data_IF_095152376806
#
_entry.id   IF_095152376806
#
_cell.length_a   1.000
_cell.length_b   1.000
_cell.length_c   1.000
_cell.angle_alpha   90.00
_cell.angle_beta   90.00
_cell.angle_gamma   90.00
#
_symmetry.space_group_name_H-M   'P 1'
#
loop_
_entity.id
_entity.type
_entity.pdbx_description
1 polymer ?
#
# COMPACT_ATOMS: atom_id res chain seq x y z
N UNK A 1 -1.73 34.72 18.20
CA UNK A 1 -0.57 33.55 18.05
C UNK A 1 -0.72 33.09 16.69
N UNK A 2 0.25 33.81 16.31
CA UNK A 2 0.86 33.30 14.99
C UNK A 2 1.95 32.15 15.00
N UNK A 3 2.54 31.92 15.83
CA UNK A 3 3.59 30.70 15.83
C UNK A 3 2.67 28.96 15.74
N UNK A 4 1.82 29.07 16.92
CA UNK A 4 1.07 27.77 16.61
C UNK A 4 0.79 27.29 15.85
N UNK A 5 -0.35 28.54 14.65
CA UNK A 5 -0.86 27.74 13.40
C UNK A 5 -0.06 27.32 12.28
N UNK A 6 1.01 27.90 12.42
CA UNK A 6 2.34 27.21 11.47
C UNK A 6 2.74 25.73 12.24
N UNK A 7 3.09 25.88 13.03
CA UNK A 7 3.43 24.55 13.62
C UNK A 7 2.64 23.43 13.65
N UNK A 8 1.37 23.48 13.54
CA UNK A 8 0.26 22.86 13.75
C UNK A 8 -0.40 22.35 11.93
N UNK A 9 0.07 23.24 11.01
CA UNK A 9 -0.27 23.37 9.54
C UNK A 9 0.16 22.32 8.79
N UNK A 10 1.46 21.65 9.14
CA UNK A 10 2.19 20.45 8.80
C UNK A 10 1.68 19.00 9.41
N UNK A 11 0.95 19.02 10.21
CA UNK A 11 0.51 17.98 11.02
C UNK A 11 -0.91 16.95 10.46
N UNK A 12 -1.55 17.37 9.49
CA UNK A 12 -2.33 16.80 9.11
C UNK A 12 -1.66 15.71 7.77
N UNK A 13 -0.65 16.33 7.11
CA UNK A 13 -0.16 16.20 6.04
C UNK A 13 1.29 14.66 6.79
N UNK A 14 1.47 15.01 7.46
CA UNK A 14 2.45 14.21 8.16
C UNK A 14 1.98 13.00 9.00
N UNK A 15 0.49 12.79 9.28
CA UNK A 15 -0.21 11.93 9.98
C UNK A 15 -0.38 11.06 8.88
N UNK A 16 -1.30 11.91 7.60
CA UNK A 16 -1.50 10.88 6.46
C UNK A 16 -0.73 10.15 6.04
N UNK A 17 0.68 10.53 5.74
CA UNK A 17 1.85 10.20 5.48
C UNK A 17 2.36 9.11 6.12
N UNK A 18 2.02 8.96 7.30
CA UNK A 18 2.53 8.28 8.62
C UNK A 18 1.66 6.29 8.13
N UNK A 19 0.48 6.97 8.30
CA UNK A 19 -0.65 6.00 7.62
C UNK A 19 -0.59 5.17 6.98
N UNK A 20 -0.74 6.01 5.27
CA UNK A 20 -0.32 5.47 4.04
C UNK A 20 0.85 4.95 4.62
N UNK A 21 2.17 5.08 5.00
CA UNK A 21 3.70 3.83 4.76
C UNK A 21 3.51 3.65 5.81
N UNK A 22 2.29 3.09 6.61
CA UNK A 22 3.09 2.33 7.77
C UNK A 22 1.70 0.54 6.91
N UNK A 23 0.84 1.26 6.33
CA UNK A 23 -0.53 0.53 5.70
C UNK A 23 0.55 -0.01 4.34
N UNK A 24 0.82 0.59 3.97
CA UNK A 24 2.07 0.23 2.23
C UNK A 24 2.64 -0.97 2.90
N UNK A 25 3.95 -0.44 3.83
CA UNK A 25 4.83 -1.74 4.49
C UNK A 25 3.94 -3.07 4.79
N UNK A 26 2.89 -2.85 5.88
CA UNK A 26 2.42 -3.96 6.12
C UNK A 26 1.61 -4.75 5.08
N UNK A 27 0.99 -3.95 3.65
CA UNK A 27 0.30 -4.52 2.47
C UNK A 27 1.22 -5.49 2.04
N UNK A 28 2.76 -5.29 1.25
CA UNK A 28 3.48 -5.32 0.15
C UNK A 28 4.21 -6.96 1.74
N UNK A 29 4.17 -6.50 2.91
CA UNK A 29 4.91 -7.98 3.27
C UNK A 29 3.88 -8.59 4.01
N UNK A 30 2.91 -8.76 3.20
CA UNK A 30 1.71 -9.49 4.02
C UNK A 30 1.65 -10.87 3.09
N UNK A 31 0.57 -12.35 3.30
CA UNK A 31 0.39 -13.08 2.59
C UNK A 31 -0.66 -13.10 2.33
N UNK A 32 -1.82 -12.66 3.40
CA UNK A 32 -2.83 -12.69 3.34
C UNK A 32 -3.86 -11.42 2.30
N UNK A 33 -3.21 -11.54 0.96
CA UNK A 33 -3.81 -10.62 -0.17
C UNK A 33 -4.92 -11.53 -0.17
N UNK A 34 -4.88 -12.64 -0.33
CA UNK A 34 -5.93 -13.62 -0.79
C UNK A 34 -5.85 -14.71 0.04
N UNK A 35 -7.27 -15.31 0.74
CA UNK A 35 -7.15 -17.02 1.53
C UNK A 35 -8.04 -17.65 1.04
N UNK A 36 -7.98 -19.35 1.11
CA UNK A 36 -9.00 -20.00 0.90
C UNK A 36 -8.61 -20.79 2.23
N UNK A 37 -10.05 -21.13 2.49
CA UNK A 37 -10.59 -22.00 3.47
C UNK A 37 -10.82 -23.47 3.28
N UNK A 38 -10.32 -24.20 4.02
CA UNK A 38 -10.47 -25.74 3.94
C UNK A 38 -11.12 -26.78 5.22
N UNK A 39 -11.82 -27.38 4.55
CA UNK A 39 -12.61 -27.84 5.37
C UNK A 39 -12.74 -29.61 5.85
N UNK A 40 -13.36 -30.16 6.62
CA UNK A 40 -13.13 -31.40 6.84
C UNK A 40 -14.01 -32.22 5.74
N UNK A 41 -12.64 -33.09 4.89
CA UNK A 41 -13.58 -34.08 3.96
C UNK A 41 -14.72 -35.35 4.19
N UNK A 42 -14.85 -35.15 5.17
CA UNK A 42 -15.98 -36.19 6.05
C UNK A 42 -17.29 -35.61 6.21
N UNK A 43 -17.27 -34.23 6.01
CA UNK A 43 -18.45 -33.26 6.20
C UNK A 43 -18.86 -32.64 4.80
N UNK A 44 -19.74 -32.64 4.63
CA UNK A 44 -21.41 -32.26 3.36
C UNK A 44 -20.76 -30.84 3.70
N UNK A 45 -20.39 -29.81 2.38
CA UNK A 45 -20.24 -28.61 2.48
C UNK A 45 -21.55 -27.64 2.97
N UNK A 46 -22.56 -28.11 3.31
CA UNK A 46 -23.82 -27.94 4.01
C UNK A 46 -23.19 -27.79 5.70
N UNK A 47 -22.24 -28.58 6.09
CA UNK A 47 -22.25 -28.30 7.24
C UNK A 47 -20.90 -28.20 7.46
N UNK A 48 -20.27 -26.84 6.68
CA UNK A 48 -18.73 -26.27 6.44
C UNK A 48 -19.11 -25.01 7.61
N UNK A 49 -18.92 -25.61 8.83
CA UNK A 49 -18.98 -24.13 10.04
C UNK A 49 -17.36 -23.57 10.24
N UNK A 50 -16.71 -24.32 10.50
CA UNK A 50 -15.50 -23.74 11.31
C UNK A 50 -14.14 -24.56 9.72
N UNK A 51 -13.47 -23.85 9.25
CA UNK A 51 -12.11 -24.84 8.60
C UNK A 51 -11.18 -25.25 9.34
N UNK A 52 -10.44 -26.03 8.75
CA UNK A 52 -9.32 -27.19 9.92
C UNK A 52 -8.05 -26.21 9.12
N UNK A 53 -7.84 -25.54 8.31
CA UNK A 53 -7.17 -24.44 7.85
C UNK A 53 -7.29 -23.29 6.87
N UNK A 54 -6.46 -22.46 6.83
CA UNK A 54 -6.42 -21.90 5.65
C UNK A 54 -5.20 -21.34 5.09
N UNK A 55 -4.69 -21.94 3.53
CA UNK A 55 -4.02 -20.94 2.72
C UNK A 55 -4.17 -19.70 1.94
N UNK A 56 -3.00 -19.09 1.98
CA UNK A 56 -2.88 -17.79 1.60
C UNK A 56 -2.03 -17.61 0.26
N UNK A 57 -1.90 -16.78 -0.29
CA UNK A 57 -1.74 -16.15 -1.54
C UNK A 57 -1.38 -15.06 -1.80
N UNK A 58 -0.12 -14.07 -2.00
CA UNK A 58 -0.14 -12.71 -2.56
C UNK A 58 0.84 -12.97 -3.66
N UNK A 59 1.37 -11.52 -4.12
CA UNK A 59 1.85 -11.18 -5.28
C UNK A 59 3.49 -11.79 -5.00
N UNK A 60 4.20 -12.06 -3.54
CA UNK A 60 5.13 -12.09 -3.11
C UNK A 60 5.46 -13.34 -2.52
N UNK A 61 4.52 -14.18 -1.99
CA UNK A 61 4.40 -15.43 -1.20
C UNK A 61 3.19 -16.24 -1.68
N UNK A 62 3.78 -17.92 -1.69
CA UNK A 62 2.26 -18.30 -1.93
C UNK A 62 2.87 -19.31 -0.49
N UNK A 63 1.65 -19.55 0.42
CA UNK A 63 1.35 -20.82 1.54
C UNK A 63 0.87 -22.00 0.86
N UNK A 64 1.34 -22.46 1.07
CA UNK A 64 0.68 -24.00 1.47
C UNK A 64 1.37 -25.13 2.45
N UNK A 65 -0.10 -25.83 2.89
CA UNK A 65 -0.01 -26.98 4.40
C UNK A 65 0.34 -27.97 3.75
N UNK A 66 1.69 -28.82 4.59
CA UNK A 66 1.75 -29.61 4.61
C UNK A 66 1.44 -30.52 5.64
N UNK A 67 0.28 -32.24 5.67
CA UNK A 67 -0.32 -32.64 6.42
C UNK A 67 0.49 -33.89 7.19
N UNK A 68 0.85 -33.50 8.62
CA UNK A 68 2.24 -34.34 9.56
C UNK A 68 0.63 -35.31 9.90
N UNK A 69 1.35 -36.76 10.13
CA UNK A 69 0.16 -37.70 10.98
C UNK A 69 1.21 -38.13 12.19
N UNK A 70 0.85 -37.77 13.60
CA UNK A 70 1.33 -38.15 14.86
C UNK A 70 0.29 -38.97 15.44
N UNK A 71 0.43 -40.79 15.85
CA UNK A 71 0.21 -41.38 16.63
C UNK A 71 -1.45 -41.25 16.46
N UNK A 72 -2.28 -40.66 15.70
CA UNK A 72 -3.41 -40.65 15.68
C UNK A 72 -4.06 -39.27 15.40
N UNK A 73 -3.52 -38.43 15.57
CA UNK A 73 -4.15 -36.80 15.01
C UNK A 73 -3.31 -36.36 13.53
N UNK A 74 -3.79 -35.56 12.98
CA UNK A 74 -3.30 -34.99 11.82
C UNK A 74 -2.78 -33.39 12.04
N UNK A 75 -1.84 -33.14 11.91
CA UNK A 75 -1.62 -31.72 12.18
C UNK A 75 -1.29 -31.01 10.72
N UNK A 76 -1.65 -30.13 10.63
CA UNK A 76 -1.05 -29.32 9.82
C UNK A 76 -0.40 -28.24 9.56
N UNK A 77 0.85 -27.77 8.95
CA UNK A 77 1.87 -26.94 9.02
C UNK A 77 1.56 -26.49 7.61
N UNK A 78 1.16 -24.79 8.23
CA UNK A 78 2.09 -23.78 7.03
C UNK A 78 2.88 -24.04 6.96
N UNK A 79 3.31 -23.35 5.49
CA UNK A 79 4.57 -23.35 4.64
C UNK A 79 4.27 -22.56 4.17
N UNK A 80 4.94 -21.14 4.07
CA UNK A 80 5.07 -19.77 3.19
C UNK A 80 6.45 -20.36 2.34
N UNK A 81 6.51 -19.99 0.58
CA UNK A 81 7.23 -19.92 0.04
C UNK A 81 7.04 -18.29 -0.23
N UNK A 82 8.40 -17.76 -0.08
CA UNK A 82 8.64 -16.46 -0.33
C UNK A 82 9.71 -16.17 -1.76
N UNK A 83 8.52 -15.57 -2.76
CA UNK A 83 9.13 -15.63 -4.09
C UNK A 83 10.10 -14.56 -4.28
N UNK A 84 11.28 -14.47 -5.38
CA UNK A 84 11.77 -12.92 -5.40
C UNK A 84 11.15 -12.15 -6.26
N UNK A 85 11.19 -10.52 -5.87
CA UNK A 85 10.45 -9.76 -6.50
C UNK A 85 10.56 -9.58 -8.15
N UNK A 86 11.92 -10.05 -9.03
CA UNK A 86 12.47 -9.99 -10.23
C UNK A 86 13.24 -10.92 -10.13
N UNK A 87 12.88 -12.04 -11.73
CA UNK A 87 13.88 -12.98 -12.19
C UNK A 87 12.73 -13.76 -13.11
N UNK A 88 13.78 -14.51 -14.14
CA UNK A 88 13.03 -16.12 -14.88
C UNK A 88 12.84 -17.02 -13.73
N UNK A 89 10.97 -17.62 -13.88
CA UNK A 89 11.06 -18.86 -12.99
C UNK A 89 11.01 -18.42 -10.88
N UNK A 90 10.77 -17.12 -11.16
CA UNK A 90 10.83 -16.65 -9.66
C UNK A 90 9.63 -15.82 -9.08
N UNK A 91 8.59 -15.69 -9.53
CA UNK A 91 7.53 -14.74 -9.07
C UNK A 91 6.48 -15.69 -8.54
N UNK A 92 5.67 -15.05 -7.95
CA UNK A 92 4.64 -15.57 -7.16
C UNK A 92 3.37 -16.31 -8.39
N UNK A 93 3.67 -16.70 -9.69
CA UNK A 93 3.04 -17.09 -10.32
C UNK A 93 4.25 -17.44 -11.83
N UNK A 94 4.13 -18.52 -12.23
CA UNK A 94 4.81 -19.52 -13.36
C UNK A 94 3.80 -19.57 -14.46
N UNK A 95 4.02 -20.03 -15.59
CA UNK A 95 3.63 -20.18 -16.50
C UNK A 95 3.47 -22.16 -16.46
N UNK A 96 2.35 -22.81 -16.85
CA UNK A 96 2.81 -24.05 -17.44
C UNK A 96 4.22 -24.45 -18.55
N UNK A 97 3.96 -23.54 -19.07
CA UNK A 97 5.66 -23.65 -20.06
C UNK A 97 6.79 -23.06 -19.42
N UNK A 98 6.68 -22.34 -18.57
CA UNK A 98 8.05 -22.25 -17.61
C UNK A 98 8.40 -23.48 -16.55
N UNK A 99 7.48 -23.78 -15.90
CA UNK A 99 7.28 -24.78 -14.88
C UNK A 99 7.38 -26.34 -15.51
N UNK A 100 6.85 -26.44 -16.50
CA UNK A 100 6.53 -27.68 -17.33
C UNK A 100 5.85 -28.53 -16.34
N UNK A 101 5.42 -27.94 -15.36
CA UNK A 101 4.42 -29.12 -14.17
C UNK A 101 3.21 -27.76 -14.07
N UNK A 102 1.94 -28.77 -14.54
CA UNK A 102 0.42 -28.56 -14.40
C UNK A 102 0.03 -28.63 -12.46
N UNK A 103 1.00 -29.15 -12.04
CA UNK A 103 0.30 -29.83 -10.32
C UNK A 103 1.14 -28.22 -9.53
N UNK A 104 1.75 -28.00 -10.04
CA UNK A 104 2.75 -26.64 -9.05
C UNK A 104 2.12 -25.79 -8.76
N UNK A 105 2.06 -25.22 -7.31
CA UNK A 105 1.09 -24.18 -6.89
C UNK A 105 1.09 -23.01 -6.87
N UNK A 106 2.32 -22.59 -7.65
CA UNK A 106 2.54 -21.43 -8.50
C UNK A 106 2.32 -21.07 -9.74
N UNK A 107 1.83 -22.12 -10.36
CA UNK A 107 1.55 -22.70 -11.75
C UNK A 107 0.11 -21.61 -12.40
N UNK A 108 0.13 -21.22 -12.85
CA UNK A 108 -1.13 -20.24 -14.03
C UNK A 108 -1.32 -20.28 -15.22
N UNK A 109 -2.62 -20.10 -15.55
CA UNK A 109 -2.37 -19.37 -17.07
C UNK A 109 -2.10 -18.31 -17.41
N UNK A 110 -1.21 -17.87 -18.63
CA UNK A 110 -0.81 -16.59 -19.09
C UNK A 110 -1.85 -15.45 -18.25
N UNK A 111 -2.86 -15.27 -18.19
CA UNK A 111 -3.65 -14.12 -17.84
C UNK A 111 -3.59 -14.13 -16.82
N UNK A 112 -3.96 -14.92 -15.79
CA UNK A 112 -3.87 -14.92 -14.22
C UNK A 112 -2.44 -14.75 -13.92
N UNK A 113 -1.48 -14.79 -14.20
CA UNK A 113 0.27 -14.86 -14.03
C UNK A 113 0.56 -13.70 -14.42
N UNK A 114 0.38 -12.66 -15.33
CA UNK A 114 0.07 -11.48 -15.72
C UNK A 114 -0.54 -10.60 -14.84
N UNK A 115 -1.85 -10.75 -14.48
CA UNK A 115 -2.42 -10.19 -13.42
C UNK A 115 -1.91 -9.54 -11.93
N UNK A 116 -1.48 -11.29 -11.40
CA UNK A 116 -0.52 -10.81 -10.45
C UNK A 116 0.42 -10.43 -10.49
N UNK A 117 1.53 -10.52 -11.80
CA UNK A 117 2.87 -9.86 -12.03
C UNK A 117 2.35 -8.49 -12.13
N UNK A 118 1.67 -7.61 -12.38
CA UNK A 118 0.82 -6.25 -12.11
C UNK A 118 0.57 -5.75 -11.05
N UNK A 119 -0.24 -6.81 -10.25
CA UNK A 119 -0.59 -6.44 -8.88
C UNK A 119 0.72 -6.50 -7.90
N UNK A 120 2.09 -7.15 -7.96
CA UNK A 120 2.99 -7.25 -7.41
C UNK A 120 4.08 -6.00 -7.52
N UNK A 121 3.99 -5.53 -8.81
CA UNK A 121 4.81 -4.89 -9.50
C UNK A 121 4.30 -3.40 -9.02
N UNK A 122 3.33 -3.17 -9.50
CA UNK A 122 1.95 -1.79 -8.97
C UNK A 122 2.29 -1.93 -7.42
N UNK A 123 2.47 -3.07 -6.81
CA UNK A 123 2.46 -2.90 -4.73
C UNK A 123 3.65 -2.25 -4.77
N UNK A 124 5.20 -2.78 -5.52
CA UNK A 124 6.60 -2.25 -4.97
C UNK A 124 6.47 -0.60 -5.82
N UNK A 125 5.87 -0.51 -6.80
CA UNK A 125 6.03 0.99 -7.12
C UNK A 125 5.05 2.04 -6.11
N UNK A 126 3.94 1.49 -5.83
CA UNK A 126 3.05 2.45 -4.80
C UNK A 126 3.69 2.15 -3.70
N UNK A 127 4.35 1.76 -3.30
CA UNK A 127 4.75 1.54 -1.52
C UNK A 127 6.15 2.62 -1.67
N UNK A 128 7.27 2.54 -2.86
CA UNK A 128 8.44 2.79 -3.07
C UNK A 128 7.95 4.73 -3.47
N UNK A 129 6.94 4.77 -3.90
CA UNK A 129 6.30 6.45 -4.04
C UNK A 129 5.67 6.86 -2.42
N UNK A 130 5.28 6.13 -1.72
CA UNK A 130 4.43 6.60 -0.33
C UNK A 130 6.06 6.40 0.39
N UNK A 131 6.97 5.90 0.33
CA UNK A 131 8.03 5.88 1.19
C UNK A 131 8.88 7.31 0.72
N UNK A 132 9.32 7.69 -0.28
CA UNK A 132 9.60 9.10 -0.94
C UNK A 132 8.78 10.32 -0.41
N UNK A 133 7.48 10.01 -0.96
CA UNK A 133 6.31 11.10 -0.20
C UNK A 133 6.68 10.96 1.21
N UNK A 134 6.72 10.18 2.10
CA UNK A 134 6.94 10.43 3.69
C UNK A 134 8.34 10.71 4.10
N UNK A 135 9.45 10.24 3.27
CA UNK A 135 10.70 11.02 3.73
C UNK A 135 10.84 12.85 3.45
N UNK A 136 9.99 12.65 2.30
CA UNK A 136 10.01 14.46 1.71
C UNK A 136 8.99 15.53 2.92
N UNK A 137 7.53 14.73 3.43
CA UNK A 137 7.07 15.11 4.54
C UNK A 137 7.87 15.45 5.55
N UNK A 138 8.72 14.32 5.91
CA UNK A 138 9.64 14.43 6.96
C UNK A 138 10.27 15.66 7.25
N UNK A 139 10.64 15.93 6.10
CA UNK A 139 12.17 17.18 5.92
C UNK A 139 11.23 18.66 5.65
N UNK A 140 9.85 18.83 4.96
CA UNK A 140 9.34 19.72 4.82
C UNK A 140 8.64 20.29 6.05
N UNK A 141 8.19 19.14 6.98
CA UNK A 141 7.96 19.58 8.36
C UNK A 141 9.26 19.77 9.54
N UNK A 142 10.15 19.02 9.24
CA UNK A 142 11.38 19.82 9.68
C UNK A 142 11.68 21.28 9.30
N UNK A 143 11.55 21.37 8.03
CA UNK A 143 11.70 23.28 7.57
C UNK A 143 11.02 24.02 8.25
N UNK A 144 9.40 23.76 8.11
CA UNK A 144 8.55 24.39 9.17
C UNK A 144 8.83 24.69 9.94
N UNK A 145 9.22 23.74 10.85
CA UNK A 145 9.61 23.84 12.37
C UNK A 145 10.96 24.99 12.68
N UNK A 146 11.68 24.73 12.03
CA UNK A 146 13.00 25.75 12.52
C UNK A 146 12.92 27.32 11.86
N UNK A 147 12.30 27.22 10.88
CA UNK A 147 11.40 28.53 10.07
C UNK A 147 10.85 29.26 10.84
N UNK A 148 9.97 28.40 11.80
CA UNK A 148 9.01 29.13 13.03
C UNK A 148 9.34 29.54 13.61
N UNK A 149 10.48 28.85 14.88
CA UNK A 149 11.45 29.04 15.54
C UNK A 149 12.20 30.33 15.93
N UNK A 150 13.06 30.59 14.71
CA UNK A 150 13.78 31.59 14.39
C UNK A 150 13.28 32.95 13.96
N UNK A 151 11.86 32.84 13.31
CA UNK A 151 10.67 34.13 12.94
C UNK A 151 11.01 34.72 14.70
N UNK A 152 10.64 33.76 16.03
CA UNK A 152 10.39 34.29 17.43
C UNK A 152 11.31 35.11 17.68
N UNK A 153 12.72 35.02 17.69
CA UNK A 153 13.48 35.55 18.36
C UNK A 153 13.89 37.39 17.70
N UNK A 154 14.24 37.31 16.79
CA UNK A 154 13.82 38.87 15.94
C UNK A 154 13.05 39.88 16.88
N UNK A 155 11.79 39.64 17.22
CA UNK A 155 10.88 40.45 17.76
C UNK A 155 11.05 40.89 19.04
N UNK A 156 12.35 40.62 19.96
CA UNK A 156 12.76 40.82 21.10
C UNK A 156 13.39 41.64 21.85
N UNK A 157 14.07 42.36 20.70
CA UNK A 157 14.98 43.81 21.03
C UNK A 157 14.48 44.93 19.92
N UNK A 158 14.42 45.80 20.76
CA UNK A 158 14.56 47.54 21.09
C UNK A 158 13.11 47.45 20.39
N UNK A 159 12.35 48.42 21.76
CA UNK A 159 12.37 49.50 21.75
C UNK A 159 12.34 50.39 23.09
N UNK A 160 13.46 50.68 23.60
CA UNK A 160 13.47 51.81 24.46
C UNK A 160 14.38 53.10 23.61
N UNK A 161 13.45 53.88 23.05
CA UNK A 161 14.30 55.20 23.10
C UNK A 161 12.96 55.85 22.13
N UNK A 162 12.45 57.29 22.66
CA UNK A 162 11.80 58.07 22.17
C UNK A 162 12.89 59.01 20.43
N UNK A 163 12.93 58.89 19.53
CA UNK A 163 12.77 59.59 19.14
C UNK A 163 12.51 59.42 17.44
N UNK A 164 11.67 60.12 16.39
CA UNK A 164 11.20 59.99 15.28
C UNK A 164 12.70 60.03 14.17
N UNK A 165 12.87 58.93 14.26
CA UNK A 165 14.44 58.69 12.82
C UNK A 165 13.55 58.18 11.76
N UNK A 166 13.69 59.33 10.62
CA UNK A 166 13.33 58.77 9.17
C UNK A 166 13.30 57.51 9.00
N UNK A 167 12.66 56.34 8.81
CA UNK A 167 12.77 55.08 8.75
C UNK A 167 12.61 54.96 6.78
N UNK A 168 13.71 55.36 6.23
CA UNK A 168 13.73 54.96 4.85
C UNK A 168 13.89 53.33 5.34
N UNK A 169 12.82 52.86 5.06
CA UNK A 169 12.28 51.34 4.62
C UNK A 169 13.40 50.39 3.50
N UNK A 170 14.36 50.41 3.30
CA UNK A 170 15.14 49.56 2.70
C UNK A 170 14.28 48.14 3.15
N UNK A 171 13.38 48.07 1.24
CA UNK A 171 12.32 46.75 1.43
C UNK A 171 13.73 45.35 1.07
N UNK A 172 14.46 45.11 2.38
CA UNK A 172 15.07 43.76 1.74
C UNK A 172 14.08 43.25 1.13
N UNK A 173 14.17 42.82 -0.06
CA UNK A 173 13.44 41.51 -0.88
C UNK A 173 14.43 40.57 -0.20
N UNK A 174 13.90 40.12 0.87
CA UNK A 174 14.05 38.35 1.29
C UNK A 174 13.60 37.25 0.46
N UNK A 175 14.66 37.16 -0.67
CA UNK A 175 14.33 36.35 -1.81
C UNK A 175 14.20 35.04 -1.21
N UNK A 176 12.55 34.99 -0.70
CA UNK A 176 12.26 33.69 -0.12
C UNK A 176 12.72 32.22 -0.99
N UNK A 177 13.75 31.36 -0.63
CA UNK A 177 14.07 30.12 -1.45
C UNK A 177 12.92 29.80 -2.11
N UNK A 178 13.04 29.34 -3.65
CA UNK A 178 11.59 28.85 -4.31
C UNK A 178 12.11 27.40 -4.20
N UNK A 179 12.70 26.95 -3.72
CA UNK A 179 13.02 25.31 -3.61
C UNK A 179 11.88 24.74 -2.93
N UNK A 180 11.87 24.81 -1.42
CA UNK A 180 10.49 24.24 -1.24
C UNK A 180 9.46 23.93 -1.29
N UNK A 181 8.79 25.12 -2.91
CA UNK A 181 7.89 24.79 -3.46
C UNK A 181 7.57 23.96 -4.66
N UNK A 182 9.21 23.91 -5.41
CA UNK A 182 9.39 22.05 -5.91
C UNK A 182 9.53 21.33 -4.97
N UNK A 183 9.69 21.14 -3.71
CA UNK A 183 10.08 19.90 -2.89
C UNK A 183 8.34 19.34 -2.79
N UNK A 184 7.60 20.82 -2.78
CA UNK A 184 5.95 20.09 -2.40
C UNK A 184 5.16 19.97 -3.37
N UNK A 185 5.80 20.13 -5.10
CA UNK A 185 5.31 19.36 -5.86
C UNK A 185 6.12 17.82 -6.14
N UNK A 186 6.93 17.61 -5.61
CA UNK A 186 7.77 16.51 -6.08
C UNK A 186 6.53 15.28 -4.81
N UNK A 187 6.61 15.93 -3.81
CA UNK A 187 6.00 15.65 -2.43
C UNK A 187 4.78 14.78 -3.12
N UNK A 188 3.89 16.24 -3.40
CA UNK A 188 2.94 15.79 -3.91
C UNK A 188 2.33 14.93 -5.34
N UNK A 189 3.09 15.01 -5.96
CA UNK A 189 3.72 13.76 -7.32
C UNK A 189 3.71 12.40 -6.58
N UNK A 190 4.62 12.25 -5.96
CA UNK A 190 5.08 10.92 -5.23
C UNK A 190 3.78 10.32 -4.66
N UNK A 191 2.81 10.99 -4.18
CA UNK A 191 1.75 10.52 -3.47
C UNK A 191 0.89 10.19 -3.86
N UNK A 192 0.59 11.14 -5.11
CA UNK A 192 -0.53 10.73 -5.96
C UNK A 192 -0.12 9.37 -7.05
N UNK A 193 1.00 9.34 -7.50
CA UNK A 193 1.66 8.08 -7.98
C UNK A 193 1.39 7.04 -6.92
N UNK A 194 2.12 7.18 -5.57
CA UNK A 194 1.75 5.87 -4.81
C UNK A 194 0.23 5.70 -4.66
N UNK A 195 -0.76 6.43 -4.66
CA UNK A 195 -1.96 6.27 -4.26
C UNK A 195 -2.75 5.49 -5.65
N UNK A 196 -2.46 6.21 -7.06
CA UNK A 196 -3.45 5.36 -8.40
C UNK A 196 -2.20 4.19 -8.63
N UNK A 197 -1.20 3.86 -8.46
CA UNK A 197 -0.67 2.94 -8.59
C UNK A 197 -0.84 1.39 -7.02
N UNK A 198 -1.34 2.03 -6.20
CA UNK A 198 -2.09 1.19 -4.91
C UNK A 198 -3.02 1.23 -5.34
N UNK A 199 -4.06 2.13 -5.85
CA UNK A 199 -5.58 1.34 -6.19
C UNK A 199 -5.44 0.36 -7.57
N UNK A 200 -4.60 0.64 -8.40
CA UNK A 200 -4.39 -0.73 -9.68
C UNK A 200 -3.89 -1.99 -9.61
N UNK A 201 -3.08 -1.54 -8.21
CA UNK A 201 -2.76 -2.68 -7.94
C UNK A 201 -3.50 -3.42 -6.82
N UNK A 202 -4.46 -2.91 -6.16
CA UNK A 202 -5.40 -3.79 -5.21
C UNK A 202 -6.61 -4.41 -6.51
N UNK A 203 -6.98 -3.41 -7.49
CA UNK A 203 -7.72 -4.16 -9.31
C UNK A 203 -7.11 -5.16 -9.34
N UNK A 204 -5.90 -5.34 -9.56
CA UNK A 204 -5.24 -6.51 -10.33
C UNK A 204 -5.05 -7.61 -9.63
N UNK A 205 -4.90 -7.32 -8.26
CA UNK A 205 -4.93 -8.23 -7.14
C UNK A 205 -6.52 -8.94 -6.96
N UNK A 206 -7.46 -8.07 -7.26
CA UNK A 206 -8.74 -9.08 -7.07
C UNK A 206 -9.05 -9.60 -8.53
N UNK A 207 -8.25 -8.93 -9.44
CA UNK A 207 -8.54 -9.70 -10.83
C UNK A 207 -7.90 -11.36 -10.53
N UNK A 208 -6.39 -11.53 -10.52
CA UNK A 208 -5.50 -12.31 -10.47
C UNK A 208 -5.74 -13.29 -9.26
N UNK A 209 -6.22 -12.66 -8.11
CA UNK A 209 -6.40 -13.88 -6.86
C UNK A 209 -7.92 -14.39 -6.55
N UNK A 210 -8.75 -13.40 -7.37
CA UNK A 210 -10.09 -13.83 -6.82
C UNK A 210 -10.97 -14.50 -8.29
N UNK A 211 -10.96 -13.20 -9.33
CA UNK A 211 -12.13 -13.18 -10.58
C UNK A 211 -11.15 -14.42 -11.70
N UNK A 212 -9.64 -14.69 -11.51
CA UNK A 212 -9.09 -15.26 -12.68
C UNK A 212 -8.98 -16.65 -12.41
N UNK A 213 -9.87 -16.57 -10.83
CA UNK A 213 -9.19 -18.68 -10.34
C UNK A 213 -10.57 -19.53 -10.46
N UNK A 214 -9.43 -20.70 -11.33
CA UNK A 214 -10.67 -21.67 -11.87
C UNK A 214 -11.68 -22.11 -10.87
N UNK A 215 -11.15 -22.05 -9.46
CA UNK A 215 -12.20 -22.70 -8.53
C UNK A 215 -13.47 -21.53 -8.19
N UNK A 216 -12.89 -20.40 -7.96
CA UNK A 216 -14.52 -19.32 -7.91
C UNK A 216 -15.39 -19.73 -9.32
N UNK A 217 -14.58 -20.11 -10.58
CA UNK A 217 -15.33 -20.06 -11.25
C UNK A 217 -16.79 -21.11 -11.62
N UNK A 218 -15.98 -22.24 -10.80
CA UNK A 218 -16.85 -23.46 -10.46
C UNK A 218 -17.50 -23.61 -9.69
N UNK A 219 -17.03 -22.44 -8.19
CA UNK A 219 -17.90 -22.32 -7.14
C UNK A 219 -19.07 -21.02 -7.64
N UNK A 220 -19.10 -20.47 -8.69
CA UNK A 220 -20.37 -19.53 -8.83
C UNK A 220 -21.23 -20.41 -9.94
N UNK A 221 -20.76 -21.47 -10.89
CA UNK A 221 -21.63 -22.06 -11.71
C UNK A 221 -22.17 -22.91 -10.88
N UNK A 222 -21.61 -23.68 -10.05
CA UNK A 222 -22.05 -24.57 -8.56
C UNK A 222 -23.46 -24.11 -8.00
N UNK A 223 -23.43 -22.78 -8.57
CA UNK A 223 -24.59 -22.22 -7.28
C UNK A 223 -24.87 -22.67 -5.86
N UNK A 224 -23.82 -23.13 -5.32
CA UNK A 224 -23.41 -23.62 -3.91
C UNK A 224 -24.08 -24.99 -3.53
N UNK A 225 -24.04 -25.95 -4.75
CA UNK A 225 -24.18 -26.92 -5.11
C UNK A 225 -22.54 -27.99 -4.86
N UNK A 226 -22.23 -29.21 -4.54
CA UNK A 226 -21.17 -29.43 -5.30
C UNK A 226 -20.84 -30.20 -6.84
N UNK A 227 -20.56 -29.96 -7.53
CA UNK A 227 -20.55 -30.19 -9.10
C UNK A 227 -19.91 -31.45 -9.34
N UNK A 228 -19.07 -32.26 -8.58
CA UNK A 228 -19.19 -33.11 -8.30
C UNK A 228 -18.67 -34.04 -6.84
N UNK A 229 -19.46 -34.63 -6.53
CA UNK A 229 -19.18 -35.39 -5.34
C UNK A 229 -17.69 -36.66 -5.07
N UNK A 230 -16.98 -36.49 -6.32
CA UNK A 230 -15.65 -37.70 -6.46
C UNK A 230 -14.70 -36.71 -6.61
N UNK A 231 -15.05 -35.21 -6.80
CA UNK A 231 -14.04 -34.39 -6.23
C UNK A 231 -14.21 -33.69 -5.38
N UNK A 232 -14.15 -34.24 -4.15
CA UNK A 232 -14.17 -33.83 -2.75
C UNK A 232 -12.83 -32.59 -3.00
N UNK A 233 -13.27 -31.52 -3.30
CA UNK A 233 -12.13 -29.81 -3.12
C UNK A 233 -12.87 -29.64 -1.84
N UNK A 234 -12.50 -30.15 -0.66
CA UNK A 234 -13.14 -29.65 0.82
C UNK A 234 -12.85 -28.16 1.16
N UNK A 235 -12.69 -27.30 0.02
CA UNK A 235 -12.63 -25.96 0.21
C UNK A 235 -13.51 -24.54 -0.48
N UNK A 236 -13.62 -23.70 0.54
CA UNK A 236 -14.19 -22.80 0.11
C UNK A 236 -13.95 -21.93 -1.57
N UNK A 237 -14.46 -20.88 -2.16
CA UNK A 237 -13.80 -20.22 -2.81
C UNK A 237 -12.46 -19.44 -1.93
N UNK A 238 -12.01 -18.81 -3.15
CA UNK A 238 -11.01 -17.36 -2.72
C UNK A 238 -11.53 -16.59 -2.63
N UNK A 239 -11.17 -15.94 -1.25
CA UNK A 239 -12.03 -14.69 -1.22
C UNK A 239 -10.81 -13.32 -0.60
N UNK A 240 -10.83 -12.00 -0.34
CA UNK A 240 -10.30 -10.93 -0.20
C UNK A 240 -9.50 -11.28 0.83
N UNK A 241 -8.44 -11.48 1.35
CA UNK A 241 -7.55 -11.09 2.45
C UNK A 241 -7.62 -10.02 3.41
N UNK A 242 -6.65 -9.71 4.08
CA UNK A 242 -6.76 -8.28 4.85
C UNK A 242 -6.29 -7.11 3.98
N UNK A 243 -4.92 -8.01 3.64
CA UNK A 243 -4.02 -7.33 2.88
C UNK A 243 -4.79 -6.38 1.62
N UNK A 244 -5.60 -7.44 0.66
CA UNK A 244 -6.04 -6.61 -0.55
C UNK A 244 -7.65 -6.15 0.03
N UNK A 245 -8.21 -5.93 1.36
CA UNK A 245 -9.58 -5.33 1.68
C UNK A 245 -9.36 -4.23 2.17
N UNK A 246 -8.74 -4.38 2.98
CA UNK A 246 -8.34 -2.96 4.65
C UNK A 246 -6.82 -2.65 4.40
N UNK A 247 -5.69 -3.06 3.96
CA UNK A 247 -4.65 -2.13 4.28
C UNK A 247 -3.99 -1.56 3.21
N UNK A 248 -4.40 -2.04 1.32
CA UNK A 248 -4.36 -1.71 0.52
C UNK A 248 -4.83 -0.85 0.50
N UNK A 249 -6.01 -0.86 0.35
CA UNK A 249 -6.69 0.89 0.72
C UNK A 249 -6.42 1.77 1.84
N UNK A 250 -6.68 1.25 2.97
CA UNK A 250 -6.04 2.53 3.57
C UNK A 250 -4.61 3.33 3.35
N UNK A 251 -3.53 2.25 2.65
CA UNK A 251 -2.38 2.43 1.86
C UNK A 251 -2.99 4.01 1.13
N UNK A 252 -3.51 3.55 -0.20
CA UNK A 252 -3.83 4.30 -1.07
C UNK A 252 -4.49 5.53 -0.63
N UNK A 253 -5.58 5.72 -0.08
CA UNK A 253 -6.60 7.09 0.36
C UNK A 253 -6.05 7.77 1.16
N UNK A 254 -5.07 6.68 2.32
CA UNK A 254 -4.30 8.08 3.03
C UNK A 254 -3.01 8.90 2.30
N UNK A 255 -2.61 7.93 1.24
CA UNK A 255 -1.92 9.00 0.15
C UNK A 255 -1.91 10.27 -0.52
N UNK A 256 -3.26 9.88 -0.98
CA UNK A 256 -4.08 11.32 -1.85
C UNK A 256 -4.32 11.80 -0.78
N UNK A 257 -5.25 11.65 0.69
CA UNK A 257 -5.48 12.66 1.55
C UNK A 257 -3.70 13.35 2.18
N UNK A 258 -2.46 12.72 2.15
CA UNK A 258 -1.65 13.34 2.48
C UNK A 258 -1.04 14.25 1.44
N UNK A 259 -1.44 13.57 -0.42
CA UNK A 259 -1.37 14.66 -1.13
C UNK A 259 -2.09 16.05 -1.24
N UNK A 260 -3.25 16.06 -1.06
CA UNK A 260 -4.20 17.01 -0.55
C UNK A 260 -4.31 17.97 0.67
N UNK A 261 -3.46 17.30 1.32
CA UNK A 261 -3.10 18.00 2.94
C UNK A 261 -1.93 18.84 2.68
N UNK A 262 -1.02 18.30 1.68
CA UNK A 262 0.80 19.01 1.42
C UNK A 262 0.72 20.17 0.71
N UNK A 263 -0.69 19.99 -0.53
CA UNK A 263 -1.02 20.97 -1.49
C UNK A 263 -1.59 22.13 -0.59
N UNK A 264 -2.88 22.27 0.01
CA UNK A 264 -2.99 22.94 1.06
C UNK A 264 -1.98 23.35 2.25
N UNK A 265 -1.51 22.84 2.56
CA UNK A 265 -0.16 23.31 3.71
C UNK A 265 1.00 24.28 3.04
N UNK A 266 1.32 23.22 1.84
CA UNK A 266 2.80 24.25 1.16
C UNK A 266 2.43 24.82 0.23
N UNK A 267 3.63 25.95 0.42
CA UNK A 267 3.10 26.87 -1.29
C UNK A 267 3.60 25.94 -2.83
N UNK A 268 2.34 26.03 -3.60
CA UNK A 268 3.29 25.48 -4.48
C UNK A 268 3.92 26.67 -5.86
N UNK A 269 4.98 26.29 -6.60
CA UNK A 269 5.68 27.21 -7.58
C UNK A 269 4.49 28.30 -8.37
N UNK A 270 4.85 29.72 -8.35
CA UNK A 270 4.03 30.62 -8.62
C UNK A 270 4.78 30.48 -10.43
N UNK A 271 4.26 29.96 -11.10
CA UNK A 271 4.35 29.95 -12.86
C UNK A 271 3.85 31.34 -13.13
N UNK A 272 4.16 32.75 -12.73
CA UNK A 272 4.12 33.53 -13.31
C UNK A 272 4.20 33.45 -15.08
N UNK A 273 3.38 33.82 -15.89
CA UNK A 273 3.16 33.70 -17.44
C UNK A 273 4.39 34.24 -17.68
N UNK A 274 5.17 33.87 -18.23
CA UNK A 274 6.39 34.95 -18.78
C UNK A 274 5.58 34.22 -20.38
N UNK A 275 4.48 35.81 -20.71
CA UNK A 275 4.79 35.54 -21.78
C UNK A 275 4.83 37.30 -22.48
#
# INVERSE_FOLDING_TARGET
MPGLSRFLAPLPAFIFASIAFSFAIVTITSHDWTRQKWYDPSLDAKLWATPIYSIYRSPFQICNVAAGTNANTTTYTLKCDVYDAFGFDKTSCETVFATQNYSAANTGDERLCQQIHYAGNLSITSTTFICLGFVLTVIMAIVASVTSSSSAEDGNESVKDGTPATRTAHHRHHHVPAWPAFINVVLITAFAIGATTGLLSQFYGILGFIQSQPDNGAFAAAKGNVIDPTQQNNHGPWVQGLALKYWITCAWVFSAFAAGAAGATWRLPSWEKRI
#
